data_IF_185395188342
#
_entry.id   IF_185395188342
#
_cell.length_a   1.000
_cell.length_b   1.000
_cell.length_c   1.000
_cell.angle_alpha   90.00
_cell.angle_beta   90.00
_cell.angle_gamma   90.00
#
_symmetry.space_group_name_H-M   'P 1'
#
loop_
_entity.id
_entity.type
_entity.pdbx_description
1 polymer ?
#
# COMPACT_ATOMS: atom_id res chain seq x y z
N UNK A 1 -22.17 41.23 6.03
CA UNK A 1 -21.29 40.38 5.83
C UNK A 1 -21.58 38.94 6.68
N UNK A 2 -22.34 37.91 5.67
CA UNK A 2 -22.71 36.53 6.11
C UNK A 2 -21.50 35.58 6.18
N UNK A 3 -21.68 35.27 7.44
CA UNK A 3 -20.94 34.14 7.53
C UNK A 3 -21.69 32.82 6.75
N UNK A 4 -21.02 32.67 5.83
CA UNK A 4 -21.51 31.45 4.99
C UNK A 4 -20.82 30.05 5.69
N UNK A 5 -22.39 30.04 6.30
CA UNK A 5 -21.93 28.43 7.21
C UNK A 5 -21.48 27.75 6.29
N UNK A 6 -20.70 26.49 6.05
CA UNK A 6 -19.87 25.45 5.37
C UNK A 6 -21.29 24.77 5.09
N UNK A 7 -22.01 24.02 4.32
CA UNK A 7 -22.57 23.32 4.14
C UNK A 7 -22.14 21.79 4.14
N UNK A 8 -23.15 20.73 3.98
CA UNK A 8 -22.28 19.31 4.41
C UNK A 8 -21.62 18.95 2.84
N UNK A 9 -21.85 20.08 1.71
CA UNK A 9 -21.45 19.14 0.52
C UNK A 9 -19.82 20.13 0.60
N UNK A 10 -19.70 21.41 1.56
CA UNK A 10 -18.34 22.24 1.39
C UNK A 10 -17.47 21.48 2.15
N UNK A 11 -18.25 21.05 3.88
CA UNK A 11 -17.19 20.34 4.33
C UNK A 11 -16.56 18.59 3.73
N UNK A 12 -17.46 18.04 3.14
CA UNK A 12 -17.41 16.84 2.45
C UNK A 12 -15.79 17.22 1.26
N UNK A 13 -16.24 18.03 0.82
CA UNK A 13 -15.48 18.25 -0.51
C UNK A 13 -13.95 19.35 0.48
N UNK A 14 -13.78 19.30 1.07
CA UNK A 14 -12.61 19.85 1.79
C UNK A 14 -11.84 18.38 2.42
N UNK A 15 -12.64 17.39 3.23
CA UNK A 15 -12.28 16.41 3.40
C UNK A 15 -11.71 15.38 2.28
N UNK A 16 -12.31 15.77 1.20
CA UNK A 16 -11.79 15.02 0.62
C UNK A 16 -10.45 15.47 -0.38
N UNK A 17 -10.51 17.11 -0.40
CA UNK A 17 -8.55 17.67 -0.59
C UNK A 17 -7.73 17.20 0.47
N UNK A 18 -7.82 17.66 1.49
CA UNK A 18 -7.47 16.82 2.58
C UNK A 18 -6.35 15.68 2.59
N UNK A 19 -7.53 14.53 2.13
CA UNK A 19 -7.25 13.09 2.15
C UNK A 19 -6.54 13.02 0.75
N UNK A 20 -7.08 13.79 -0.32
CA UNK A 20 -6.04 13.60 -1.47
C UNK A 20 -4.50 14.47 -0.90
N UNK A 21 -4.51 15.27 -0.23
CA UNK A 21 -3.38 16.12 -0.29
C UNK A 21 -2.39 14.62 0.25
N UNK A 22 -2.82 14.23 1.52
CA UNK A 22 -2.28 12.82 2.33
C UNK A 22 -1.74 11.95 1.57
N UNK A 23 -2.47 10.93 0.27
CA UNK A 23 -1.89 10.42 -0.60
C UNK A 23 -1.15 10.53 -1.21
N UNK A 24 -0.21 11.44 -1.82
CA UNK A 24 0.38 12.32 -2.22
C UNK A 24 1.82 12.36 -1.70
N UNK A 25 1.67 13.07 -0.22
CA UNK A 25 2.79 13.32 0.26
C UNK A 25 3.54 12.23 0.92
N UNK A 26 3.09 10.79 0.45
CA UNK A 26 3.65 9.95 1.53
C UNK A 26 4.89 9.40 0.25
N UNK A 27 6.02 9.92 1.17
CA UNK A 27 7.29 9.41 0.76
C UNK A 27 7.24 8.18 0.54
N UNK A 28 7.67 7.15 -0.40
CA UNK A 28 7.72 5.68 -0.74
C UNK A 28 9.38 5.43 0.96
N UNK A 29 9.23 4.37 1.32
CA UNK A 29 10.04 3.62 2.42
C UNK A 29 11.38 3.54 0.91
N UNK A 30 12.62 3.47 1.43
CA UNK A 30 13.36 3.14 0.87
C UNK A 30 13.78 1.88 0.23
N UNK A 31 14.35 1.78 -0.61
CA UNK A 31 13.82 0.64 -1.49
C UNK A 31 15.19 -0.66 -0.93
N UNK A 32 14.60 -1.68 -0.28
CA UNK A 32 15.59 -3.02 0.26
C UNK A 32 16.04 -3.64 -0.71
N UNK A 33 17.05 -4.33 -0.88
CA UNK A 33 16.97 -5.50 -2.15
C UNK A 33 16.15 -7.04 -1.89
N UNK A 34 15.96 -7.47 -2.63
CA UNK A 34 14.79 -8.40 -2.76
C UNK A 34 15.35 -9.51 -2.16
N UNK A 35 14.79 -10.34 -0.99
CA UNK A 35 14.86 -11.58 -0.85
C UNK A 35 15.39 -12.83 -1.62
N UNK A 36 15.97 -13.82 -1.72
CA UNK A 36 16.35 -14.90 -2.64
C UNK A 36 15.39 -15.66 -2.05
N UNK A 37 14.80 -15.93 -1.29
CA UNK A 37 14.22 -16.92 -0.90
C UNK A 37 12.92 -16.36 0.12
N UNK A 38 11.46 -17.36 -0.28
CA UNK A 38 10.34 -16.61 0.93
C UNK A 38 10.59 -17.11 2.71
N UNK A 39 10.18 -15.89 3.10
CA UNK A 39 10.58 -15.83 3.99
C UNK A 39 9.22 -16.65 4.92
N UNK A 40 8.35 -17.09 3.95
CA UNK A 40 7.40 -17.71 4.67
C UNK A 40 7.76 -19.83 4.53
N UNK A 41 7.86 -19.99 3.25
CA UNK A 41 7.79 -21.14 3.06
C UNK A 41 9.43 -21.66 2.69
N UNK A 42 10.44 -20.26 2.53
CA UNK A 42 11.67 -21.10 2.16
C UNK A 42 11.70 -21.09 0.63
N UNK A 43 11.04 -21.41 -0.41
CA UNK A 43 11.45 -21.58 -1.24
C UNK A 43 11.53 -20.48 -2.28
N UNK A 44 12.73 -20.55 -3.11
CA UNK A 44 13.25 -19.52 -3.69
C UNK A 44 12.44 -18.78 -4.60
N UNK A 45 12.82 -16.89 -4.68
CA UNK A 45 11.79 -16.47 -5.13
C UNK A 45 12.42 -16.12 -6.71
N UNK A 46 11.60 -16.24 -7.40
CA UNK A 46 11.91 -16.03 -9.00
C UNK A 46 12.29 -14.30 -9.18
N UNK A 47 13.79 -14.56 -10.28
CA UNK A 47 14.48 -13.62 -11.01
C UNK A 47 13.64 -12.19 -11.14
N UNK A 48 11.99 -12.68 -11.76
CA UNK A 48 11.05 -11.89 -12.45
C UNK A 48 10.54 -10.94 -11.13
N UNK A 49 10.18 -11.35 -10.04
CA UNK A 49 9.39 -11.27 -9.19
C UNK A 49 10.45 -10.30 -8.24
N UNK A 50 11.74 -10.75 -8.17
CA UNK A 50 12.70 -9.71 -7.39
C UNK A 50 12.92 -8.56 -8.49
N UNK A 51 12.69 -8.21 -9.66
CA UNK A 51 12.92 -7.27 -10.31
C UNK A 51 11.29 -6.52 -10.48
N UNK A 52 10.50 -7.18 -10.59
CA UNK A 52 9.36 -5.90 -10.68
C UNK A 52 8.70 -5.72 -9.58
N UNK A 53 9.34 -6.40 -7.98
CA UNK A 53 8.54 -5.87 -6.78
C UNK A 53 9.77 -5.57 -6.02
N UNK A 54 10.45 -4.08 -5.97
CA UNK A 54 11.60 -3.80 -5.38
C UNK A 54 11.57 -4.05 -3.78
N UNK A 55 12.20 -5.05 -2.98
CA UNK A 55 12.20 -5.35 -1.89
C UNK A 55 11.20 -6.28 -1.54
N UNK A 56 10.72 -7.63 -2.71
CA UNK A 56 10.10 -8.81 -2.47
C UNK A 56 10.95 -9.64 -1.30
N UNK A 57 9.88 -9.70 -0.08
CA UNK A 57 9.77 -11.08 0.86
C UNK A 57 9.39 -12.37 0.42
N UNK A 58 8.49 -12.28 -0.59
CA UNK A 58 7.41 -13.65 -0.01
C UNK A 58 7.38 -13.95 -1.72
N UNK A 59 7.14 -15.94 -1.87
CA UNK A 59 6.78 -16.18 -3.64
C UNK A 59 5.63 -16.02 -3.91
N UNK A 60 4.83 -15.55 -5.16
CA UNK A 60 4.18 -15.80 -5.50
C UNK A 60 2.84 -16.33 -4.87
N UNK A 61 2.80 -17.37 -4.38
CA UNK A 61 1.67 -18.38 -3.77
C UNK A 61 1.55 -17.96 -2.28
N UNK A 62 2.62 -17.71 -1.71
CA UNK A 62 2.27 -17.36 -0.17
C UNK A 62 1.81 -16.06 -0.23
N UNK A 63 2.43 -14.84 -1.42
CA UNK A 63 1.58 -14.12 -1.09
C UNK A 63 0.28 -13.62 -1.47
N UNK A 64 -0.57 -14.68 -2.15
CA UNK A 64 -1.47 -14.93 -2.92
C UNK A 64 -2.32 -15.24 -1.87
N UNK A 65 -2.01 -16.31 -1.19
CA UNK A 65 -2.44 -16.76 0.24
C UNK A 65 -2.94 -15.87 1.10
N UNK A 66 -2.17 -14.77 1.22
CA UNK A 66 -2.21 -13.52 2.37
C UNK A 66 -3.26 -12.70 1.63
N UNK A 67 -2.99 -12.20 0.71
CA UNK A 67 -4.36 -11.30 0.07
C UNK A 67 -5.62 -11.68 -0.27
N UNK A 68 -5.54 -13.15 -0.39
CA UNK A 68 -6.80 -13.65 -0.50
C UNK A 68 -7.56 -14.10 0.78
N UNK A 69 -7.01 -14.44 1.79
CA UNK A 69 -6.64 -15.20 3.19
C UNK A 69 -6.81 -13.42 3.93
N UNK A 70 -7.20 -12.65 3.92
CA UNK A 70 -6.81 -11.45 5.26
C UNK A 70 -7.87 -11.93 6.75
N UNK A 71 -7.49 -12.60 7.37
CA UNK A 71 -7.92 -13.06 8.78
C UNK A 71 -8.99 -11.37 8.98
N UNK A 72 -10.28 -11.50 9.17
CA UNK A 72 -10.80 -10.42 9.84
C UNK A 72 -10.41 -10.08 11.41
N UNK A 73 -9.20 -9.76 11.20
CA UNK A 73 -8.81 -8.95 12.34
C UNK A 73 -8.80 -7.97 12.71
#
# INVERSE_FOLDING_TARGET
MENAMPDICDHANEEMEFLNQIKFSRTPPPVQPSATHCCDCGNPIPKRRREAVAGVRRCVDCQALLEHFIPLT
#
